data_IF_883583862751
#
_entry.id   IF_883583862751
#
_cell.length_a   1.000
_cell.length_b   1.000
_cell.length_c   1.000
_cell.angle_alpha   90.00
_cell.angle_beta   90.00
_cell.angle_gamma   90.00
#
_symmetry.space_group_name_H-M   'P 1'
#
loop_
_entity.id
_entity.type
_entity.pdbx_description
1 polymer ?
#
# COMPACT_ATOMS: atom_id res chain seq x y z
N UNK A 1 -46.11 24.06 19.97
CA UNK A 1 -46.07 23.89 20.71
C UNK A 1 -44.80 24.56 21.21
N UNK A 2 -43.48 23.56 20.41
CA UNK A 2 -41.99 23.65 20.53
C UNK A 2 -41.36 24.64 19.92
N UNK A 3 -41.94 25.33 18.72
CA UNK A 3 -41.92 26.34 18.02
C UNK A 3 -41.83 27.84 18.75
N UNK A 4 -42.85 27.91 19.75
CA UNK A 4 -42.91 29.24 20.65
C UNK A 4 -42.01 29.64 21.85
N UNK A 5 -41.31 28.30 21.82
CA UNK A 5 -40.29 27.91 22.95
C UNK A 5 -38.94 28.58 22.64
N UNK A 6 -38.36 27.87 21.18
CA UNK A 6 -37.05 28.50 20.97
C UNK A 6 -36.82 30.01 20.59
N UNK A 7 -38.23 31.03 19.89
CA UNK A 7 -38.14 32.15 20.63
C UNK A 7 -37.96 32.70 21.69
N UNK A 8 -38.60 32.28 22.21
CA UNK A 8 -38.06 33.08 23.73
C UNK A 8 -36.44 32.56 24.12
N UNK A 9 -36.38 31.77 23.92
CA UNK A 9 -34.21 31.14 24.62
C UNK A 9 -33.93 31.83 23.82
N UNK A 10 -33.85 32.47 22.43
CA UNK A 10 -32.63 33.05 21.62
C UNK A 10 -32.82 34.39 21.93
N UNK A 11 -33.69 35.43 22.51
CA UNK A 11 -34.03 36.54 22.76
C UNK A 11 -32.92 36.68 24.16
N UNK A 12 -33.51 35.79 25.28
CA UNK A 12 -32.68 35.87 26.27
C UNK A 12 -31.15 36.22 26.15
N UNK A 13 -31.08 34.85 25.32
CA UNK A 13 -29.17 34.65 24.97
C UNK A 13 -28.25 36.12 24.18
N UNK A 14 -29.28 36.58 23.06
CA UNK A 14 -29.08 37.86 22.75
C UNK A 14 -28.55 39.02 23.74
N UNK A 15 -29.94 39.21 24.54
CA UNK A 15 -29.54 39.81 25.42
C UNK A 15 -28.82 39.87 26.77
N UNK A 16 -28.19 38.63 27.16
CA UNK A 16 -26.97 38.36 27.61
C UNK A 16 -25.91 38.41 27.30
N UNK A 17 -25.60 38.32 26.06
CA UNK A 17 -24.40 38.49 25.20
C UNK A 17 -24.13 39.90 24.95
N UNK A 18 -25.36 40.26 24.69
CA UNK A 18 -25.12 42.22 24.38
C UNK A 18 -24.62 42.91 26.02
N UNK A 19 -24.98 43.09 27.10
CA UNK A 19 -25.09 43.14 28.80
C UNK A 19 -23.81 42.60 28.65
N UNK A 20 -22.95 41.51 28.40
CA UNK A 20 -21.68 40.90 29.22
C UNK A 20 -20.71 41.67 28.31
N UNK A 21 -21.10 41.99 27.22
CA UNK A 21 -20.29 42.69 25.86
C UNK A 21 -20.36 43.89 26.40
N UNK A 22 -20.94 44.70 26.49
CA UNK A 22 -20.93 45.82 27.22
C UNK A 22 -20.23 46.19 28.49
N UNK A 23 -20.30 45.07 29.64
CA UNK A 23 -19.49 45.18 30.77
C UNK A 23 -17.91 45.17 30.30
N UNK A 24 -18.00 43.94 29.52
CA UNK A 24 -16.01 43.49 29.17
C UNK A 24 -15.82 45.03 28.64
N UNK A 25 -16.29 46.02 27.79
CA UNK A 25 -15.92 47.29 27.00
C UNK A 25 -15.82 48.16 28.08
N UNK A 26 -16.71 48.28 29.29
CA UNK A 26 -16.45 49.08 30.35
C UNK A 26 -15.40 48.76 31.02
N UNK A 27 -15.04 47.68 31.41
CA UNK A 27 -13.95 47.04 32.33
C UNK A 27 -12.50 47.54 31.28
N UNK A 28 -12.60 47.18 30.18
CA UNK A 28 -11.23 47.24 29.32
C UNK A 28 -10.91 48.86 28.89
N UNK A 29 -12.09 49.90 28.98
CA UNK A 29 -12.34 51.28 29.04
C UNK A 29 -11.47 51.89 30.29
N UNK A 30 -11.81 50.84 31.95
CA UNK A 30 -11.67 51.69 33.09
C UNK A 30 -10.15 51.05 33.25
N UNK A 31 -10.00 50.10 32.67
CA UNK A 31 -8.12 49.52 32.85
C UNK A 31 -7.64 49.96 31.67
N UNK A 32 -7.92 50.73 30.76
CA UNK A 32 -7.47 51.99 29.89
C UNK A 32 -7.14 53.09 30.62
N UNK A 33 -8.24 53.47 31.27
CA UNK A 33 -8.39 54.78 31.86
C UNK A 33 -7.54 55.09 32.81
N UNK A 34 -7.38 53.79 33.75
CA UNK A 34 -6.88 53.25 34.76
C UNK A 34 -5.06 52.92 34.06
N UNK A 35 -4.73 52.39 33.56
CA UNK A 35 -3.72 52.80 33.16
C UNK A 35 -3.14 53.86 32.19
N UNK A 36 -3.85 54.40 31.84
CA UNK A 36 -3.77 56.17 31.12
C UNK A 36 -3.00 56.73 31.92
N UNK A 37 -4.42 56.89 32.96
CA UNK A 37 -3.76 57.33 34.58
C UNK A 37 -3.11 57.32 35.20
N UNK A 38 -2.67 55.91 35.74
CA UNK A 38 -1.36 55.19 36.06
C UNK A 38 -0.06 56.22 35.29
N UNK A 39 -0.15 56.03 34.07
CA UNK A 39 1.01 56.46 32.66
C UNK A 39 1.55 57.75 33.25
N UNK A 40 0.21 58.87 33.48
CA UNK A 40 0.63 60.16 33.70
C UNK A 40 1.38 60.76 34.71
N UNK A 41 1.67 60.13 35.54
CA UNK A 41 2.48 60.61 37.22
C UNK A 41 3.53 59.65 36.82
N UNK A 42 3.90 58.64 36.68
CA UNK A 42 5.28 58.50 37.22
C UNK A 42 5.91 57.66 35.44
N UNK A 43 7.07 58.45 34.67
CA UNK A 43 7.39 57.55 33.83
C UNK A 43 8.62 57.94 34.01
N UNK A 44 10.15 57.59 34.57
CA UNK A 44 11.27 57.63 33.72
C UNK A 44 11.75 56.75 32.84
N UNK A 45 13.01 56.75 31.75
CA UNK A 45 12.54 56.46 30.66
C UNK A 45 13.29 54.43 30.92
N UNK A 46 13.74 54.40 32.58
CA UNK A 46 14.10 53.28 32.89
C UNK A 46 13.03 52.55 33.40
N UNK A 47 11.67 52.97 33.55
CA UNK A 47 10.49 51.96 34.03
C UNK A 47 9.96 51.78 32.79
N UNK A 48 10.01 51.86 31.50
CA UNK A 48 9.54 51.77 30.37
C UNK A 48 10.13 50.86 29.74
N UNK A 49 11.67 50.59 29.77
CA UNK A 49 12.36 49.54 29.12
C UNK A 49 12.23 48.07 30.65
N UNK A 50 12.11 48.44 31.42
CA UNK A 50 11.73 47.66 32.80
C UNK A 50 10.44 46.69 31.89
N UNK A 51 9.36 47.96 31.67
CA UNK A 51 8.20 47.19 31.52
C UNK A 51 7.70 46.56 30.16
N UNK A 52 8.81 46.90 29.07
CA UNK A 52 8.20 46.47 27.94
C UNK A 52 9.44 44.64 27.88
N UNK A 53 10.62 44.98 28.72
CA UNK A 53 11.28 43.90 28.60
C UNK A 53 10.45 42.51 29.61
N UNK A 54 9.45 43.02 30.28
CA UNK A 54 8.99 42.15 31.43
C UNK A 54 7.62 41.88 30.28
N UNK A 55 6.89 42.36 29.54
CA UNK A 55 5.83 42.66 28.65
C UNK A 55 6.40 40.91 27.33
N UNK A 56 7.52 41.77 26.60
CA UNK A 56 7.90 40.43 25.72
C UNK A 56 8.42 39.29 26.25
N UNK A 57 9.03 39.05 27.53
CA UNK A 57 8.90 38.38 28.43
C UNK A 57 7.67 37.54 28.88
N UNK A 58 6.55 37.79 29.11
CA UNK A 58 5.52 37.57 29.20
C UNK A 58 4.70 37.23 27.81
N UNK A 59 4.73 37.63 27.15
CA UNK A 59 4.76 37.50 25.34
C UNK A 59 5.37 36.07 24.90
N UNK A 60 6.61 35.72 25.21
CA UNK A 60 7.46 34.87 24.70
C UNK A 60 6.86 33.47 25.36
N UNK A 61 6.47 33.69 26.77
CA UNK A 61 6.56 32.49 27.80
C UNK A 61 4.97 32.01 27.43
N UNK A 62 3.49 32.90 27.49
CA UNK A 62 2.55 32.71 27.32
C UNK A 62 2.42 32.32 25.31
N UNK A 63 2.89 32.88 24.55
CA UNK A 63 2.89 32.35 23.01
C UNK A 63 3.90 31.28 22.37
N UNK A 64 4.88 31.73 22.78
CA UNK A 64 6.26 31.01 21.76
C UNK A 64 6.46 29.81 22.21
N UNK A 65 6.01 29.10 23.91
CA UNK A 65 6.23 28.15 24.66
C UNK A 65 5.23 27.56 24.39
N UNK A 66 3.81 27.88 24.71
CA UNK A 66 2.89 26.60 23.55
C UNK A 66 3.26 26.40 21.98
N UNK A 67 3.44 27.26 21.66
CA UNK A 67 3.67 27.09 19.91
C UNK A 67 4.72 26.34 19.76
N UNK A 68 5.57 26.06 20.03
CA UNK A 68 6.64 24.99 20.31
C UNK A 68 6.14 24.02 20.81
N UNK A 69 5.61 23.86 21.95
CA UNK A 69 4.80 22.31 22.78
C UNK A 69 4.06 21.55 21.75
N UNK A 70 3.32 22.79 20.49
CA UNK A 70 2.27 22.61 19.63
C UNK A 70 3.08 21.54 18.58
N UNK A 71 4.25 22.17 17.96
CA UNK A 71 4.88 22.33 16.88
C UNK A 71 5.63 20.81 17.36
N UNK A 72 5.92 20.69 18.18
CA UNK A 72 6.80 19.15 18.73
C UNK A 72 6.22 18.26 19.26
N UNK A 73 4.54 18.53 19.55
CA UNK A 73 3.72 17.44 19.82
C UNK A 73 3.19 16.68 18.26
N UNK A 74 3.36 17.80 16.84
CA UNK A 74 2.90 18.03 15.51
C UNK A 74 3.79 17.01 14.78
N UNK A 75 4.78 17.33 15.07
CA UNK A 75 5.92 16.81 15.03
C UNK A 75 5.96 15.09 15.40
N UNK A 76 5.78 14.94 16.36
CA UNK A 76 5.72 13.70 17.01
C UNK A 76 4.75 12.84 16.81
N UNK A 77 3.61 12.87 16.48
CA UNK A 77 2.04 13.11 15.80
C UNK A 77 2.63 12.26 14.16
N UNK A 78 3.05 13.53 13.29
CA UNK A 78 3.55 12.89 11.92
C UNK A 78 4.45 11.79 12.07
N UNK A 79 5.64 11.99 12.92
CA UNK A 79 6.72 11.01 12.72
C UNK A 79 6.28 9.71 13.02
N UNK A 80 4.99 9.35 14.09
CA UNK A 80 4.28 8.65 14.78
C UNK A 80 3.84 7.26 13.38
N UNK A 81 2.52 8.69 13.26
CA UNK A 81 1.93 7.87 11.70
C UNK A 81 2.87 7.60 10.52
N UNK A 82 4.01 8.16 10.15
CA UNK A 82 4.77 7.73 9.15
C UNK A 82 5.39 6.09 9.81
N UNK A 83 5.78 5.64 10.42
CA UNK A 83 6.21 4.74 11.56
C UNK A 83 5.28 3.59 11.65
N UNK A 84 3.93 4.15 11.99
CA UNK A 84 2.92 2.98 12.02
C UNK A 84 2.20 2.43 10.38
N UNK A 85 2.22 3.35 9.04
CA UNK A 85 2.27 3.17 8.52
C UNK A 85 3.22 2.67 7.40
N UNK A 86 4.31 2.55 7.59
CA UNK A 86 5.67 1.81 7.21
C UNK A 86 5.82 0.42 8.38
N UNK A 87 5.00 0.29 9.37
CA UNK A 87 5.27 -1.13 9.97
C UNK A 87 4.01 -1.62 9.33
N UNK A 88 2.74 -0.91 9.35
CA UNK A 88 1.20 -1.57 8.89
C UNK A 88 1.49 -2.21 7.67
N UNK A 89 2.34 -1.02 6.58
CA UNK A 89 3.14 -2.05 5.07
C UNK A 89 3.90 -2.74 5.04
N UNK A 90 5.00 -3.10 6.25
CA UNK A 90 5.59 -4.29 6.37
C UNK A 90 4.93 -5.73 7.13
N UNK A 91 4.05 -5.35 8.02
CA UNK A 91 3.09 -6.28 8.31
C UNK A 91 2.22 -7.22 7.40
N UNK A 92 1.68 -6.61 6.79
CA UNK A 92 0.70 -7.01 5.69
C UNK A 92 2.11 -7.47 4.49
N UNK A 93 3.06 -7.10 4.01
CA UNK A 93 4.01 -7.58 3.29
C UNK A 93 4.66 -9.04 4.05
N UNK A 94 4.56 -8.98 5.31
CA UNK A 94 4.55 -10.09 5.93
C UNK A 94 3.50 -11.39 6.67
N UNK A 95 2.42 -11.02 6.73
CA UNK A 95 0.91 -11.24 7.13
C UNK A 95 0.38 -12.09 5.86
N UNK A 96 1.38 -12.61 4.56
CA UNK A 96 1.06 -13.45 3.53
C UNK A 96 1.90 -14.72 4.03
N UNK A 97 1.27 -15.05 4.72
CA UNK A 97 1.29 -17.13 4.55
C UNK A 97 0.64 -17.76 3.50
N UNK A 98 -0.28 -17.06 2.69
CA UNK A 98 -0.85 -17.55 1.77
C UNK A 98 -1.10 -16.11 0.89
N UNK A 99 -1.86 -16.74 -0.03
CA UNK A 99 -2.41 -16.18 -1.41
C UNK A 99 -3.75 -14.73 -1.17
N UNK A 100 -3.81 -13.42 -1.18
CA UNK A 100 -5.24 -12.67 -0.54
C UNK A 100 -6.25 -13.07 -1.40
N UNK A 101 -7.45 -13.40 -0.96
CA UNK A 101 -8.53 -13.14 -1.85
C UNK A 101 -8.99 -11.93 -2.12
N UNK A 102 -9.18 -11.59 -3.03
CA UNK A 102 -9.64 -10.35 -3.48
C UNK A 102 -11.07 -10.18 -4.15
N UNK A 103 -11.86 -9.49 -4.39
CA UNK A 103 -13.07 -9.56 -4.48
C UNK A 103 -13.13 -8.86 -5.70
N UNK A 104 -13.75 -9.29 -7.45
CA UNK A 104 -14.11 -8.56 -8.09
C UNK A 104 -13.59 -7.00 -8.62
N UNK A 105 -14.41 -6.61 -7.92
CA UNK A 105 -14.14 -5.47 -7.89
C UNK A 105 -13.01 -4.97 -7.55
N UNK A 106 -12.71 -5.07 -6.69
CA UNK A 106 -10.57 -4.87 -6.50
C UNK A 106 -10.16 -5.29 -7.51
N UNK A 107 -10.35 -6.19 -8.53
CA UNK A 107 -9.58 -6.65 -9.84
C UNK A 107 -9.53 -5.72 -10.76
N UNK A 108 -10.86 -5.11 -11.03
CA UNK A 108 -11.34 -4.06 -11.76
C UNK A 108 -10.70 -2.52 -11.07
N UNK A 109 -10.51 -2.60 -10.26
CA UNK A 109 -9.81 -1.23 -9.50
C UNK A 109 -8.52 -1.76 -9.62
N UNK A 110 -7.81 -2.29 -9.58
CA UNK A 110 -5.95 -3.11 -9.39
C UNK A 110 -5.46 -2.80 -10.70
N UNK A 111 -6.65 -2.96 -11.90
CA UNK A 111 -6.24 -3.18 -13.17
C UNK A 111 -6.72 -2.02 -14.01
N UNK A 112 -6.74 -0.72 -13.54
CA UNK A 112 -7.78 0.22 -13.74
C UNK A 112 -8.94 -0.30 -14.78
N UNK A 113 -9.53 -0.96 -14.94
CA UNK A 113 -9.94 -1.25 -15.64
C UNK A 113 -10.20 -1.95 -17.06
N UNK A 114 -9.21 -3.13 -16.66
CA UNK A 114 -8.45 -3.84 -17.48
C UNK A 114 -7.60 -3.16 -18.66
N UNK A 115 -7.29 -1.79 -18.58
CA UNK A 115 -6.81 -1.12 -19.45
C UNK A 115 -5.08 -1.16 -19.97
N UNK A 116 -4.21 -2.04 -19.41
CA UNK A 116 -2.90 -2.41 -19.98
C UNK A 116 -2.94 -4.12 -20.20
N UNK A 117 -3.51 -4.27 -21.18
CA UNK A 117 -3.18 -5.49 -21.52
C UNK A 117 -1.76 -6.14 -22.08
N UNK A 118 -1.43 -7.13 -21.36
CA UNK A 118 0.30 -7.64 -21.68
C UNK A 118 0.27 -8.57 -22.14
N UNK A 119 -0.92 -9.64 -22.48
CA UNK A 119 -0.83 -10.89 -22.94
C UNK A 119 -2.12 -11.31 -23.40
N UNK A 120 -2.51 -12.27 -24.46
CA UNK A 120 -3.52 -13.32 -24.05
C UNK A 120 -2.86 -14.44 -24.27
N UNK A 121 -3.44 -15.62 -23.96
CA UNK A 121 -3.04 -17.26 -24.40
C UNK A 121 -4.43 -17.99 -23.99
N UNK A 122 -4.08 -19.55 -24.47
CA UNK A 122 -4.91 -20.32 -24.29
C UNK A 122 -5.81 -20.10 -22.64
N UNK A 123 -5.14 -19.75 -21.56
CA UNK A 123 -5.36 -19.79 -20.41
C UNK A 123 -6.26 -18.59 -19.61
N UNK A 124 -6.79 -17.30 -21.13
CA UNK A 124 -7.21 -15.96 -21.06
C UNK A 124 -6.34 -14.77 -20.70
N UNK A 125 -6.41 -13.60 -20.39
CA UNK A 125 -5.58 -12.66 -21.10
C UNK A 125 -4.89 -11.73 -19.82
N UNK A 126 -4.02 -11.57 -19.72
CA UNK A 126 -3.21 -10.99 -18.69
C UNK A 126 -3.33 -9.32 -18.93
N UNK A 127 -3.31 -8.67 -17.41
CA UNK A 127 -3.43 -7.25 -17.00
C UNK A 127 -2.22 -7.03 -16.52
N UNK A 128 -1.88 -5.43 -16.52
CA UNK A 128 -1.05 -5.41 -15.04
C UNK A 128 -1.61 -4.25 -14.51
N UNK A 129 -1.93 -4.37 -12.94
CA UNK A 129 -2.32 -3.79 -12.69
C UNK A 129 -1.43 -2.98 -11.11
N UNK A 130 -1.92 -2.44 -10.32
CA UNK A 130 -1.13 -1.86 -9.14
C UNK A 130 -2.00 -1.96 -7.63
N UNK A 131 -1.28 -2.53 -7.26
CA UNK A 131 -1.79 -2.61 -5.80
C UNK A 131 -1.73 -1.43 -4.70
N UNK A 132 -2.59 -1.26 -4.15
CA UNK A 132 -2.92 0.52 -2.93
C UNK A 132 -3.08 -0.05 -2.26
N UNK A 133 -2.38 0.23 -0.75
CA UNK A 133 -1.24 1.38 -0.78
C UNK A 133 -0.20 0.24 -0.71
N UNK A 134 1.04 1.48 -1.58
CA UNK A 134 2.08 1.23 -1.81
C UNK A 134 2.91 0.68 -3.29
N UNK A 135 1.66 1.06 -4.02
CA UNK A 135 2.39 1.18 -5.76
C UNK A 135 3.14 -0.38 -6.01
N UNK A 136 2.61 -1.15 -5.19
CA UNK A 136 3.05 -3.02 -5.51
C UNK A 136 2.73 -3.13 -7.30
N UNK A 137 3.38 -3.13 -8.16
CA UNK A 137 3.02 -3.40 -9.46
C UNK A 137 2.95 -5.07 -9.41
N UNK A 138 1.32 -4.91 -10.32
CA UNK A 138 1.40 -7.17 -10.45
C UNK A 138 0.40 -7.36 -12.10
N UNK A 139 0.77 -8.58 -12.45
CA UNK A 139 0.26 -9.29 -13.44
C UNK A 139 -0.99 -10.03 -12.94
N UNK A 140 -2.67 -9.83 -13.83
CA UNK A 140 -3.23 -9.85 -13.46
C UNK A 140 -3.52 -11.31 -14.04
N UNK A 141 -3.84 -12.32 -14.15
CA UNK A 141 -4.37 -13.35 -15.16
C UNK A 141 -5.79 -13.76 -15.31
N UNK A 142 -6.53 -13.09 -15.55
CA UNK A 142 -8.29 -13.04 -16.20
C UNK A 142 -8.23 -14.75 -16.96
N UNK A 143 -8.62 -15.69 -15.99
CA UNK A 143 -9.29 -16.62 -16.58
C UNK A 143 -10.85 -16.93 -17.19
N UNK A 144 -11.00 -16.79 -18.84
CA UNK A 144 -11.86 -16.38 -18.87
C UNK A 144 -12.56 -17.80 -19.61
N UNK A 145 -14.13 -17.99 -18.87
CA UNK A 145 -14.74 -19.07 -18.52
C UNK A 145 -14.94 -19.67 -19.81
N UNK A 146 -14.42 -20.53 -20.37
CA UNK A 146 -14.68 -21.67 -21.40
C UNK A 146 -15.76 -22.52 -20.57
N UNK A 147 -16.75 -22.59 -21.06
CA UNK A 147 -18.10 -23.71 -20.63
C UNK A 147 -17.22 -25.38 -20.52
N UNK A 148 -15.97 -25.39 -20.88
CA UNK A 148 -15.85 -26.62 -21.12
C UNK A 148 -14.23 -26.69 -20.11
N UNK A 149 -13.61 -25.63 -19.57
CA UNK A 149 -12.69 -25.65 -18.15
C UNK A 149 -13.19 -25.92 -16.87
N UNK A 150 -13.57 -27.19 -16.33
CA UNK A 150 -14.15 -27.10 -14.85
C UNK A 150 -13.31 -26.38 -13.35
N UNK A 151 -12.42 -25.38 -14.14
CA UNK A 151 -11.89 -24.68 -13.17
C UNK A 151 -11.02 -25.38 -12.58
N UNK A 152 -10.33 -26.87 -12.86
CA UNK A 152 -9.32 -27.67 -12.39
C UNK A 152 -8.02 -26.77 -12.88
N UNK A 153 -7.59 -26.05 -13.52
CA UNK A 153 -6.40 -24.93 -13.63
C UNK A 153 -6.46 -24.33 -12.73
N UNK A 154 -7.25 -23.46 -12.70
CA UNK A 154 -7.30 -22.29 -11.28
C UNK A 154 -7.34 -23.24 -10.27
N UNK A 155 -7.97 -24.44 -9.79
CA UNK A 155 -7.68 -24.88 -8.26
C UNK A 155 -6.22 -25.27 -8.44
N UNK A 156 -5.50 -25.94 -9.28
CA UNK A 156 -3.91 -26.08 -9.09
C UNK A 156 -2.96 -25.11 -9.27
N UNK A 157 -3.08 -24.40 -10.02
CA UNK A 157 -2.63 -22.52 -10.10
C UNK A 157 -2.49 -22.28 -8.43
N UNK A 158 -3.88 -22.14 -7.97
CA UNK A 158 -4.16 -21.73 -6.10
C UNK A 158 -3.69 -22.64 -5.73
N UNK A 159 -3.91 -24.01 -5.52
CA UNK A 159 -3.45 -24.89 -4.15
C UNK A 159 -1.92 -25.19 -4.31
N UNK A 160 -1.16 -25.30 -5.86
CA UNK A 160 0.19 -25.51 -5.88
C UNK A 160 0.66 -24.16 -5.17
N UNK A 161 1.03 -23.12 -5.82
CA UNK A 161 1.68 -21.87 -5.64
C UNK A 161 1.64 -21.21 -4.81
N UNK A 162 0.49 -21.09 -3.98
CA UNK A 162 -0.18 -20.63 -2.83
C UNK A 162 0.92 -20.74 -1.95
N UNK A 163 1.88 -21.22 -1.40
CA UNK A 163 2.46 -21.48 -0.53
C UNK A 163 3.84 -21.52 -1.25
N UNK A 164 4.38 -21.29 -2.06
CA UNK A 164 5.81 -21.06 -2.73
C UNK A 164 6.05 -19.89 -2.81
N UNK A 165 7.51 -20.26 -2.23
CA UNK A 165 8.13 -18.49 -2.19
C UNK A 165 9.61 -19.03 -2.29
N UNK A 166 10.23 -18.90 -3.57
CA UNK A 166 11.60 -18.99 -3.89
C UNK A 166 11.73 -17.80 -5.09
N UNK A 167 13.34 -17.72 -5.25
CA UNK A 167 13.86 -16.68 -6.08
C UNK A 167 13.66 -16.53 -7.23
N UNK A 168 13.56 -18.26 -7.52
CA UNK A 168 13.67 -18.21 -8.98
C UNK A 168 12.16 -19.08 -9.35
N UNK A 169 11.02 -18.72 -8.96
CA UNK A 169 10.05 -18.94 -8.84
C UNK A 169 8.78 -17.65 -8.60
N UNK A 170 7.91 -17.65 -9.98
CA UNK A 170 6.64 -16.40 -9.63
C UNK A 170 5.82 -16.63 -8.53
N UNK A 171 6.05 -15.18 -7.23
CA UNK A 171 5.14 -15.38 -6.27
C UNK A 171 3.55 -14.94 -6.75
N UNK A 172 2.80 -15.90 -6.50
CA UNK A 172 1.61 -15.47 -6.45
C UNK A 172 1.09 -15.07 -4.91
N UNK A 173 0.67 -14.01 -5.75
CA UNK A 173 -0.28 -12.45 -4.74
C UNK A 173 -1.73 -12.81 -4.14
N UNK A 174 -2.09 -13.31 -5.26
CA UNK A 174 -3.70 -13.51 -4.73
C UNK A 174 -4.51 -13.96 -5.80
N UNK A 175 -6.00 -13.88 -5.64
CA UNK A 175 -6.69 -14.88 -6.40
C UNK A 175 -8.23 -14.29 -6.10
N UNK A 176 -8.72 -13.78 -7.69
CA UNK A 176 -10.09 -13.68 -7.07
C UNK A 176 -11.46 -14.76 -7.71
N UNK A 177 -12.45 -15.52 -6.89
CA UNK A 177 -13.17 -16.33 -7.33
C UNK A 177 -14.58 -15.94 -7.26
N UNK A 178 -14.92 -15.29 -7.98
CA UNK A 178 -16.72 -15.31 -8.13
C UNK A 178 -17.55 -15.50 -9.35
N UNK A 179 -18.38 -16.35 -8.95
CA UNK A 179 -19.18 -16.73 -9.75
C UNK A 179 -18.70 -17.24 -11.10
N UNK A 180 -18.27 -17.06 -12.01
CA UNK A 180 -17.85 -17.26 -13.12
C UNK A 180 -16.57 -16.44 -13.77
N UNK A 181 -16.39 -15.64 -12.49
CA UNK A 181 -14.90 -14.78 -12.81
C UNK A 181 -14.14 -15.22 -11.96
N UNK A 182 -13.09 -15.50 -12.49
CA UNK A 182 -11.48 -16.00 -12.25
C UNK A 182 -10.64 -15.41 -11.88
N UNK A 183 -9.73 -14.96 -11.48
CA UNK A 183 -8.65 -14.35 -11.83
C UNK A 183 -7.33 -14.75 -10.72
N UNK A 184 -6.30 -14.50 -11.33
CA UNK A 184 -5.24 -14.88 -10.30
C UNK A 184 -4.01 -13.84 -10.33
N UNK A 185 -3.40 -13.57 -9.04
CA UNK A 185 -2.77 -12.22 -9.24
C UNK A 185 -1.21 -12.28 -9.10
N UNK A 186 -0.20 -12.23 -9.39
CA UNK A 186 1.20 -12.30 -9.70
C UNK A 186 1.80 -11.16 -9.49
N UNK A 187 3.19 -11.64 -8.83
CA UNK A 187 4.14 -10.01 -8.77
C UNK A 187 4.27 -9.91 -10.48
N UNK A 188 4.45 -8.47 -10.59
CA UNK A 188 4.56 -8.02 -11.93
C UNK A 188 6.15 -8.46 -12.61
N UNK A 189 6.35 -8.86 -13.92
CA UNK A 189 7.82 -8.94 -13.93
C UNK A 189 7.99 -8.44 -15.47
N UNK A 190 8.91 -7.54 -15.28
CA UNK A 190 9.12 -6.13 -16.27
C UNK A 190 9.65 -6.59 -17.68
N UNK A 191 10.57 -7.57 -17.61
CA UNK A 191 11.14 -7.83 -18.70
C UNK A 191 10.41 -9.19 -19.49
N UNK A 192 9.07 -9.53 -19.03
CA UNK A 192 8.95 -10.79 -19.84
C UNK A 192 9.17 -11.97 -19.97
N UNK A 193 8.63 -12.58 -20.94
CA UNK A 193 9.16 -13.97 -20.96
C UNK A 193 10.74 -14.12 -21.54
N UNK A 194 10.91 -15.25 -21.20
CA UNK A 194 12.11 -15.40 -21.94
C UNK A 194 12.59 -15.60 -23.30
N UNK A 195 11.61 -16.55 -23.86
CA UNK A 195 11.08 -16.56 -25.43
C UNK A 195 11.83 -15.35 -26.32
N UNK A 196 11.14 -14.22 -25.75
CA UNK A 196 11.59 -13.08 -25.98
C UNK A 196 12.88 -12.42 -26.51
N UNK A 197 13.98 -13.40 -25.95
CA UNK A 197 15.11 -12.50 -26.01
C UNK A 197 15.96 -13.88 -26.84
N UNK A 198 15.64 -15.24 -26.05
CA UNK A 198 16.27 -16.53 -26.89
C UNK A 198 16.18 -16.55 -28.44
N UNK A 199 15.11 -16.18 -28.75
CA UNK A 199 14.21 -16.26 -30.41
C UNK A 199 14.25 -15.03 -31.16
N UNK A 200 14.99 -14.08 -30.68
CA UNK A 200 14.68 -12.65 -31.23
C UNK A 200 16.63 -12.14 -31.35
N UNK A 201 16.43 -12.31 -32.87
CA UNK A 201 18.33 -11.41 -33.76
C UNK A 201 18.15 -10.32 -33.06
N UNK A 202 17.62 -9.25 -32.41
CA UNK A 202 17.72 -8.19 -31.78
C UNK A 202 18.53 -7.66 -30.07
N UNK A 203 17.78 -9.15 -29.50
CA UNK A 203 17.76 -8.70 -27.86
C UNK A 203 18.87 -10.08 -27.48
N UNK A 204 19.65 -10.71 -28.03
CA UNK A 204 20.59 -11.75 -27.06
C UNK A 204 21.26 -10.88 -25.99
N UNK A 205 21.31 -12.46 -24.96
CA UNK A 205 22.09 -12.44 -24.08
C UNK A 205 23.82 -13.10 -24.45
N UNK A 206 24.56 -12.38 -23.51
CA UNK A 206 25.84 -13.09 -23.24
C UNK A 206 25.82 -14.33 -22.77
N UNK A 207 26.61 -15.42 -23.34
CA UNK A 207 26.93 -17.08 -22.70
C UNK A 207 26.77 -16.58 -20.99
N UNK A 208 27.75 -15.84 -20.67
CA UNK A 208 28.10 -15.83 -19.11
C UNK A 208 26.23 -15.98 -18.21
N UNK A 209 25.92 -14.74 -19.35
CA UNK A 209 24.74 -14.29 -18.70
C UNK A 209 22.90 -15.51 -18.89
N UNK A 210 23.39 -15.86 -20.18
CA UNK A 210 22.92 -17.70 -20.30
C UNK A 210 23.01 -18.79 -18.93
N UNK A 211 23.52 -18.73 -19.18
CA UNK A 211 24.54 -19.41 -17.39
C UNK A 211 24.09 -19.26 -16.78
N UNK A 212 23.36 -17.96 -16.02
CA UNK A 212 22.96 -17.65 -14.51
C UNK A 212 21.61 -17.78 -14.81
N UNK A 213 21.04 -17.43 -15.98
CA UNK A 213 19.47 -17.74 -16.36
C UNK A 213 19.29 -19.51 -16.44
N UNK A 214 20.37 -19.98 -16.79
CA UNK A 214 20.06 -21.40 -17.07
C UNK A 214 19.91 -22.37 -15.34
N UNK A 215 21.36 -21.88 -14.47
CA UNK A 215 21.59 -22.01 -13.44
C UNK A 215 20.00 -21.62 -12.39
N UNK A 216 19.68 -20.34 -12.73
CA UNK A 216 18.40 -20.09 -11.61
C UNK A 216 17.05 -20.80 -11.85
N UNK A 217 16.73 -21.10 -13.49
CA UNK A 217 15.70 -22.02 -13.74
C UNK A 217 16.00 -23.38 -13.29
N UNK A 218 17.51 -23.84 -13.07
CA UNK A 218 17.48 -24.91 -12.44
C UNK A 218 17.58 -25.16 -10.94
N UNK A 219 17.76 -24.29 -10.54
CA UNK A 219 17.14 -23.99 -9.13
C UNK A 219 16.00 -24.04 -8.67
N UNK A 220 14.93 -22.92 -9.75
CA UNK A 220 13.86 -23.43 -9.74
C UNK A 220 13.01 -24.61 -9.42
N UNK A 221 13.52 -25.51 -10.17
CA UNK A 221 12.83 -26.58 -10.92
C UNK A 221 13.42 -27.41 -9.41
N UNK A 222 14.73 -27.72 -9.15
CA UNK A 222 15.04 -28.27 -8.17
C UNK A 222 14.52 -27.88 -6.71
N UNK A 223 13.57 -26.85 -6.58
CA UNK A 223 13.57 -26.29 -5.42
C UNK A 223 11.81 -27.21 -5.24
N UNK A 224 11.16 -26.85 -6.96
CA UNK A 224 9.69 -27.35 -6.49
C UNK A 224 9.85 -29.19 -6.51
N UNK A 225 10.67 -29.78 -7.00
CA UNK A 225 11.19 -31.32 -6.81
C UNK A 225 11.25 -31.46 -5.53
N UNK A 226 12.19 -30.82 -4.78
CA UNK A 226 12.55 -31.15 -3.65
C UNK A 226 12.67 -30.22 -2.57
N UNK A 227 12.50 -28.94 -2.68
CA UNK A 227 12.80 -28.25 -1.89
C UNK A 227 11.15 -28.18 -1.11
N UNK A 228 9.89 -28.24 -1.46
CA UNK A 228 8.92 -27.84 -1.73
C UNK A 228 8.04 -29.44 -0.09
N UNK A 229 7.24 -29.33 0.84
CA UNK A 229 6.76 -30.39 1.62
C UNK A 229 6.11 -31.69 0.13
N UNK A 230 5.79 -31.34 -0.36
CA UNK A 230 4.96 -32.23 -1.30
C UNK A 230 6.02 -31.98 -2.49
N UNK A 231 5.93 -32.93 -3.53
CA UNK A 231 7.28 -32.86 -4.63
C UNK A 231 6.00 -32.03 -5.92
N UNK A 232 6.49 -31.13 -6.43
CA UNK A 232 5.35 -30.36 -7.61
C UNK A 232 6.22 -30.91 -8.96
N UNK A 233 5.94 -31.09 -9.59
CA UNK A 233 5.53 -31.28 -11.08
C UNK A 233 4.91 -30.67 -11.95
N UNK A 234 5.71 -29.67 -12.58
CA UNK A 234 5.07 -28.49 -13.19
C UNK A 234 4.51 -28.62 -14.44
N UNK A 235 5.18 -29.76 -15.47
CA UNK A 235 4.66 -30.33 -16.58
C UNK A 235 5.25 -29.66 -17.86
N UNK A 236 4.54 -28.23 -17.68
CA UNK A 236 4.71 -26.89 -18.83
C UNK A 236 6.28 -25.93 -18.54
N UNK A 237 7.27 -26.58 -18.86
CA UNK A 237 8.33 -25.84 -18.74
C UNK A 237 9.23 -25.61 -20.29
N UNK A 238 8.77 -24.51 -20.46
CA UNK A 238 9.45 -24.27 -21.75
C UNK A 238 9.87 -22.34 -21.57
N UNK A 239 10.24 -21.76 -22.38
CA UNK A 239 11.05 -20.16 -22.37
C UNK A 239 10.07 -19.08 -22.88
N UNK A 240 8.39 -19.47 -22.75
CA UNK A 240 7.74 -18.62 -22.80
C UNK A 240 7.05 -18.33 -21.33
N UNK A 241 7.11 -19.28 -20.08
CA UNK A 241 6.57 -20.18 -18.99
C UNK A 241 8.15 -19.53 -17.78
N UNK A 242 9.16 -18.83 -18.52
CA UNK A 242 10.12 -18.78 -17.78
C UNK A 242 10.17 -16.94 -17.85
N UNK A 243 9.71 -15.94 -16.46
CA UNK A 243 9.49 -14.73 -16.74
C UNK A 243 10.85 -14.37 -16.22
N UNK A 244 11.41 -13.00 -16.79
CA UNK A 244 12.40 -12.54 -16.04
C UNK A 244 12.00 -11.08 -15.11
N UNK A 245 12.29 -10.84 -14.01
CA UNK A 245 12.62 -9.72 -13.26
C UNK A 245 13.48 -8.54 -13.40
N UNK A 246 13.09 -7.48 -12.77
CA UNK A 246 13.71 -6.09 -13.00
C UNK A 246 15.50 -6.64 -13.15
N UNK A 247 15.62 -7.72 -12.67
CA UNK A 247 17.41 -7.64 -12.78
C UNK A 247 17.66 -8.92 -13.42
N UNK A 248 16.78 -9.18 -14.60
CA UNK A 248 16.81 -10.29 -15.42
C UNK A 248 17.23 -11.92 -14.58
N UNK A 249 16.52 -11.76 -13.35
CA UNK A 249 16.41 -13.31 -12.67
C UNK A 249 15.38 -13.87 -12.98
N UNK A 250 15.70 -15.19 -13.64
CA UNK A 250 14.64 -15.71 -13.92
C UNK A 250 13.76 -16.37 -12.66
N UNK A 251 12.20 -16.87 -13.34
CA UNK A 251 11.09 -17.30 -12.27
C UNK A 251 10.30 -18.06 -13.50
N UNK A 252 10.39 -19.31 -13.16
CA UNK A 252 9.24 -19.89 -13.25
C UNK A 252 8.45 -19.72 -13.33
N UNK A 253 7.16 -19.78 -13.93
CA UNK A 253 5.54 -19.40 -14.08
C UNK A 253 4.74 -20.38 -14.66
N UNK A 254 3.48 -19.85 -14.75
CA UNK A 254 2.23 -20.83 -14.77
C UNK A 254 2.09 -22.33 -14.32
N UNK A 255 1.54 -22.40 -13.33
CA UNK A 255 1.17 -23.50 -12.91
C UNK A 255 -0.05 -23.95 -13.33
N UNK A 256 -0.69 -23.81 -14.26
CA UNK A 256 -2.12 -24.06 -14.63
C UNK A 256 -1.79 -26.28 -14.86
N UNK A 257 -1.15 -26.64 -15.22
CA UNK A 257 -0.99 -28.22 -15.15
C UNK A 257 0.28 -28.51 -14.02
N UNK A 258 0.62 -28.13 -12.89
CA UNK A 258 1.31 -28.88 -11.87
C UNK A 258 0.23 -29.67 -11.24
N UNK A 259 1.03 -30.66 -10.42
CA UNK A 259 0.38 -31.66 -9.73
C UNK A 259 1.19 -31.19 -8.68
N UNK A 260 0.57 -32.04 -7.47
CA UNK A 260 1.18 -32.54 -6.00
C UNK A 260 1.73 -34.01 -5.76
N UNK A 261 2.72 -34.44 -5.28
CA UNK A 261 2.93 -35.57 -5.14
C UNK A 261 3.59 -35.83 -3.83
N UNK A 262 3.16 -36.43 -3.27
CA UNK A 262 3.85 -37.49 -1.99
C UNK A 262 5.26 -37.58 -1.87
N UNK A 263 6.20 -37.42 -1.05
CA UNK A 263 7.04 -37.68 -1.47
C UNK A 263 7.61 -39.14 -0.99
N UNK A 264 8.44 -39.51 -2.09
CA UNK A 264 8.58 -41.15 -1.72
C UNK A 264 7.69 -42.48 -2.45
N UNK A 265 6.35 -41.51 -3.51
CA UNK A 265 6.25 -42.11 -4.68
C UNK A 265 7.19 -41.62 -5.89
N UNK A 266 7.87 -42.89 -5.96
CA UNK A 266 8.89 -42.77 -7.54
C UNK A 266 8.09 -42.61 -8.50
N UNK A 267 7.33 -41.16 -9.16
CA UNK A 267 6.73 -41.39 -10.70
C UNK A 267 8.82 -40.82 -11.01
N UNK A 268 8.40 -42.11 -11.88
CA UNK A 268 9.66 -42.18 -12.79
C UNK A 268 9.58 -40.93 -13.99
N UNK A 269 10.28 -39.93 -14.02
CA UNK A 269 10.30 -38.61 -14.67
C UNK A 269 10.50 -39.62 -16.51
N UNK A 270 9.65 -39.23 -17.25
CA UNK A 270 9.81 -39.78 -18.64
C UNK A 270 9.73 -37.95 -19.07
#
# INVERSE_FOLDING_TARGET
VEAYELGCTTSKILNLTVDTWARFHLIAEILLIGYRIYFKEQISDASIVSWTRAFFWILCRFLLAPLAVWIFLAYKYWKTIIIIDAVEKFLRIQQMIGPMRYAYTDIVAVTSHFRDKLGQGGYGSVYKGVLLPGDVHVAVKMLEGNSNCNGEDFISEVSTIGRIHHVNVVRLVGFCSEEMRRAIVYEYMPHGSLDKYIFSPEKSFSWDKLNEIALGIARGINYLHQGCDMQIMHFDIKPHNILLDSNFVPKVADFGLAKLYPRGETVLCL
#
